data_IF_893428726828
#
_entry.id   IF_893428726828
#
_cell.length_a   1.000
_cell.length_b   1.000
_cell.length_c   1.000
_cell.angle_alpha   90.00
_cell.angle_beta   90.00
_cell.angle_gamma   90.00
#
_symmetry.space_group_name_H-M   'P 1'
#
loop_
_entity.id
_entity.type
_entity.pdbx_description
1 polymer ?
2 polymer ?
3 non-polymer ?
4 water ?
#
# COMPACT_ATOMS: atom_id res chain seq x y z
N UNK A 1 25.51 -10.98 25.66
CA UNK A 1 24.29 -11.75 25.26
C UNK A 1 24.66 -12.89 24.30
N UNK A 2 23.65 -13.67 23.91
CA UNK A 2 23.86 -14.79 23.01
C UNK A 2 23.99 -14.28 21.57
N UNK A 3 25.22 -14.23 21.07
CA UNK A 3 25.50 -13.75 19.71
C UNK A 3 25.30 -14.83 18.64
N UNK A 4 24.53 -14.49 17.62
CA UNK A 4 24.27 -15.41 16.51
C UNK A 4 24.98 -14.89 15.26
N UNK A 5 25.71 -15.78 14.57
CA UNK A 5 26.44 -15.41 13.36
C UNK A 5 25.99 -16.26 12.18
N UNK A 6 25.88 -15.66 11.01
CA UNK A 6 25.47 -16.39 9.81
C UNK A 6 26.09 -15.79 8.56
N UNK A 7 26.04 -16.51 7.45
CA UNK A 7 26.58 -15.99 6.20
C UNK A 7 25.40 -15.51 5.38
N UNK A 8 25.14 -14.22 5.44
CA UNK A 8 24.03 -13.63 4.74
C UNK A 8 24.46 -12.93 3.45
N UNK A 9 23.53 -12.86 2.51
CA UNK A 9 23.78 -12.20 1.25
C UNK A 9 23.13 -10.82 1.26
N UNK A 10 23.90 -9.77 0.93
CA UNK A 10 23.41 -8.39 0.90
C UNK A 10 22.25 -8.26 -0.07
N UNK A 11 21.26 -7.45 0.31
CA UNK A 11 20.10 -7.25 -0.53
C UNK A 11 20.42 -6.65 -1.88
N UNK A 12 20.76 -5.37 -1.90
CA UNK A 12 21.10 -4.69 -3.15
C UNK A 12 22.60 -4.82 -3.42
N UNK A 13 23.05 -6.05 -3.69
CA UNK A 13 24.46 -6.25 -3.95
C UNK A 13 24.73 -7.26 -5.06
N UNK A 14 26.00 -7.45 -5.44
CA UNK A 14 26.39 -8.39 -6.50
C UNK A 14 26.35 -9.85 -6.08
N UNK A 15 25.59 -10.15 -5.03
CA UNK A 15 25.46 -11.51 -4.51
C UNK A 15 26.77 -12.03 -3.94
N UNK A 16 27.26 -11.34 -2.92
CA UNK A 16 28.51 -11.70 -2.26
C UNK A 16 28.29 -11.89 -0.76
N UNK A 17 27.96 -13.12 -0.36
CA UNK A 17 27.70 -13.47 1.04
C UNK A 17 28.79 -13.04 2.00
N UNK A 18 28.41 -12.72 3.22
CA UNK A 18 29.38 -12.31 4.21
C UNK A 18 28.86 -12.67 5.58
N UNK A 19 29.76 -12.61 6.56
CA UNK A 19 29.41 -12.92 7.92
C UNK A 19 28.64 -11.76 8.55
N UNK A 20 27.56 -12.09 9.25
CA UNK A 20 26.73 -11.11 9.93
C UNK A 20 26.37 -11.61 11.32
N UNK A 21 26.60 -10.79 12.33
CA UNK A 21 26.28 -11.17 13.70
C UNK A 21 25.19 -10.29 14.28
N UNK A 22 24.36 -10.85 15.16
CA UNK A 22 23.29 -10.09 15.78
C UNK A 22 22.82 -10.70 17.11
N UNK A 23 22.24 -9.87 17.96
CA UNK A 23 21.74 -10.28 19.27
C UNK A 23 20.40 -9.63 19.59
N UNK A 24 20.06 -9.62 20.88
CA UNK A 24 18.81 -9.03 21.36
C UNK A 24 17.64 -9.58 20.57
N UNK A 25 17.66 -10.88 20.33
CA UNK A 25 16.61 -11.52 19.56
C UNK A 25 15.31 -11.63 20.38
N UNK A 26 14.19 -11.33 19.73
CA UNK A 26 12.87 -11.41 20.38
C UNK A 26 11.77 -11.40 19.33
N UNK A 27 10.76 -12.23 19.53
CA UNK A 27 9.65 -12.30 18.59
C UNK A 27 8.81 -11.02 18.66
N UNK A 28 8.50 -10.46 17.50
CA UNK A 28 7.70 -9.25 17.44
C UNK A 28 6.56 -9.39 16.45
N UNK A 29 6.32 -10.63 16.03
CA UNK A 29 5.26 -10.88 15.07
C UNK A 29 5.22 -12.35 14.71
N UNK A 30 4.02 -12.88 14.47
CA UNK A 30 3.85 -14.29 14.11
C UNK A 30 2.61 -14.47 13.26
N UNK A 31 2.75 -15.15 12.13
CA UNK A 31 1.61 -15.37 11.25
C UNK A 31 1.67 -16.68 10.48
N UNK A 32 0.63 -16.95 9.70
CA UNK A 32 0.55 -18.19 8.91
C UNK A 32 1.69 -18.24 7.90
N UNK A 33 2.25 -17.08 7.59
CA UNK A 33 3.35 -16.98 6.64
C UNK A 33 4.68 -17.35 7.31
N UNK A 34 4.80 -17.00 8.59
CA UNK A 34 6.01 -17.29 9.33
C UNK A 34 6.16 -16.38 10.54
N UNK A 35 7.31 -16.46 11.22
CA UNK A 35 7.58 -15.65 12.40
C UNK A 35 8.48 -14.47 12.07
N UNK A 36 8.34 -13.38 12.82
CA UNK A 36 9.16 -12.21 12.59
C UNK A 36 9.88 -11.87 13.89
N UNK A 37 11.21 -11.76 13.83
CA UNK A 37 12.00 -11.44 15.01
C UNK A 37 12.62 -10.07 14.88
N UNK A 38 13.08 -9.53 16.01
CA UNK A 38 13.75 -8.25 16.03
C UNK A 38 15.15 -8.59 16.49
N UNK A 39 16.15 -7.88 15.99
CA UNK A 39 17.52 -8.13 16.42
C UNK A 39 18.35 -6.88 16.26
N UNK A 40 19.53 -6.89 16.87
CA UNK A 40 20.44 -5.76 16.81
C UNK A 40 21.72 -6.24 16.14
N UNK A 41 22.12 -5.58 15.05
CA UNK A 41 23.33 -5.95 14.34
C UNK A 41 24.54 -5.65 15.21
N UNK A 42 25.36 -6.67 15.46
CA UNK A 42 26.55 -6.51 16.31
C UNK A 42 27.48 -5.42 15.79
N UNK A 43 27.51 -5.26 14.47
CA UNK A 43 28.37 -4.25 13.86
C UNK A 43 27.87 -2.83 14.09
N UNK A 44 26.87 -2.41 13.31
CA UNK A 44 26.33 -1.06 13.42
C UNK A 44 25.46 -0.83 14.66
N UNK A 45 25.02 -1.90 15.30
CA UNK A 45 24.18 -1.75 16.47
C UNK A 45 22.75 -1.39 16.09
N UNK A 46 22.49 -1.32 14.79
CA UNK A 46 21.16 -0.97 14.30
C UNK A 46 20.14 -2.11 14.50
N UNK A 47 18.88 -1.73 14.69
CA UNK A 47 17.81 -2.71 14.88
C UNK A 47 17.31 -3.21 13.52
N UNK A 48 16.98 -4.49 13.45
CA UNK A 48 16.47 -5.07 12.22
C UNK A 48 15.33 -6.03 12.53
N UNK A 49 14.53 -6.33 11.51
CA UNK A 49 13.42 -7.27 11.63
C UNK A 49 13.75 -8.48 10.77
N UNK A 50 13.71 -9.66 11.37
CA UNK A 50 14.01 -10.87 10.61
C UNK A 50 12.73 -11.63 10.33
N UNK A 51 12.31 -11.62 9.08
CA UNK A 51 11.11 -12.33 8.67
C UNK A 51 11.49 -13.72 8.18
N UNK A 52 11.16 -14.75 8.95
CA UNK A 52 11.46 -16.13 8.57
C UNK A 52 10.23 -16.85 8.01
N UNK A 53 10.30 -17.27 6.75
CA UNK A 53 9.20 -17.97 6.11
C UNK A 53 9.70 -19.33 5.60
N UNK A 54 8.78 -20.25 5.36
CA UNK A 54 9.16 -21.57 4.89
C UNK A 54 9.39 -21.57 3.38
N UNK A 55 10.54 -22.07 2.96
CA UNK A 55 10.89 -22.13 1.54
C UNK A 55 11.04 -23.57 1.06
N UNK A 56 10.51 -23.84 -0.13
CA UNK A 56 10.60 -25.18 -0.69
C UNK A 56 11.94 -25.47 -1.35
N UNK A 57 12.70 -24.40 -1.62
CA UNK A 57 14.02 -24.51 -2.25
C UNK A 57 13.93 -24.94 -3.71
N UNK A 58 12.85 -25.63 -4.05
CA UNK A 58 12.64 -26.11 -5.40
C UNK A 58 11.98 -25.02 -6.24
N UNK A 59 11.52 -23.97 -5.57
CA UNK A 59 10.86 -22.85 -6.25
C UNK A 59 11.45 -21.54 -5.74
N UNK A 60 11.68 -20.60 -6.66
CA UNK A 60 12.23 -19.28 -6.31
C UNK A 60 11.20 -18.48 -5.53
N UNK A 61 11.66 -17.69 -4.56
CA UNK A 61 10.77 -16.86 -3.76
C UNK A 61 10.52 -15.53 -4.46
N UNK A 62 9.26 -15.28 -4.80
CA UNK A 62 8.88 -14.05 -5.51
C UNK A 62 9.18 -12.80 -4.69
N UNK A 63 8.83 -12.82 -3.41
CA UNK A 63 9.07 -11.67 -2.55
C UNK A 63 10.55 -11.27 -2.54
N UNK A 64 11.43 -12.24 -2.29
CA UNK A 64 12.88 -11.98 -2.27
C UNK A 64 13.36 -11.36 -3.59
N UNK A 65 12.94 -11.94 -4.71
CA UNK A 65 13.33 -11.43 -6.01
C UNK A 65 12.87 -10.00 -6.22
N UNK A 66 11.63 -9.71 -5.84
CA UNK A 66 11.10 -8.36 -5.99
C UNK A 66 11.87 -7.37 -5.11
N UNK A 67 12.11 -7.76 -3.87
CA UNK A 67 12.80 -6.89 -2.94
C UNK A 67 14.23 -6.58 -3.32
N UNK A 68 14.96 -7.59 -3.75
CA UNK A 68 16.35 -7.44 -4.16
C UNK A 68 16.47 -6.46 -5.32
N UNK A 69 15.35 -6.16 -5.95
CA UNK A 69 15.32 -5.26 -7.10
C UNK A 69 14.91 -3.84 -6.70
N UNK A 70 14.36 -3.69 -5.51
CA UNK A 70 13.90 -2.38 -5.04
C UNK A 70 14.93 -1.60 -4.23
N UNK A 71 14.95 -0.29 -4.41
CA UNK A 71 15.86 0.59 -3.70
C UNK A 71 15.28 2.00 -3.72
N UNK A 72 14.45 2.31 -2.73
CA UNK A 72 13.79 3.60 -2.64
C UNK A 72 13.68 4.07 -1.18
N UNK A 73 13.63 5.38 -0.97
CA UNK A 73 13.55 5.95 0.37
C UNK A 73 12.21 5.72 1.06
N UNK A 74 11.21 5.27 0.31
CA UNK A 74 9.90 5.03 0.86
C UNK A 74 9.51 3.54 0.77
N UNK A 75 10.53 2.68 0.77
CA UNK A 75 10.30 1.25 0.71
C UNK A 75 11.21 0.61 1.75
N UNK A 76 10.68 -0.34 2.51
CA UNK A 76 11.50 -1.00 3.52
C UNK A 76 12.71 -1.64 2.84
N UNK A 77 13.92 -1.29 3.30
CA UNK A 77 15.14 -1.83 2.71
C UNK A 77 15.48 -3.25 3.15
N UNK A 78 15.89 -4.08 2.21
CA UNK A 78 16.29 -5.45 2.54
C UNK A 78 17.81 -5.46 2.79
N UNK A 79 18.21 -5.54 4.05
CA UNK A 79 19.63 -5.57 4.45
C UNK A 79 20.34 -6.80 3.90
N UNK A 80 19.96 -7.97 4.40
CA UNK A 80 20.54 -9.24 3.96
C UNK A 80 19.47 -10.31 3.93
N UNK A 81 19.84 -11.51 3.51
CA UNK A 81 18.94 -12.64 3.48
C UNK A 81 19.78 -13.90 3.56
N UNK A 82 19.26 -14.94 4.21
CA UNK A 82 19.99 -16.19 4.34
C UNK A 82 19.05 -17.36 4.61
N UNK A 83 19.59 -18.58 4.59
CA UNK A 83 18.78 -19.76 4.84
C UNK A 83 19.18 -20.46 6.12
N UNK A 84 18.24 -21.17 6.73
CA UNK A 84 18.50 -21.87 7.97
C UNK A 84 17.39 -22.88 8.27
N UNK A 85 17.14 -23.09 9.57
CA UNK A 85 16.11 -24.02 10.01
C UNK A 85 15.44 -23.48 11.27
N UNK A 86 14.44 -24.19 11.78
CA UNK A 86 13.73 -23.76 12.98
C UNK A 86 12.56 -24.62 13.40
N UNK A 87 11.46 -24.55 12.65
CA UNK A 87 10.25 -25.32 12.96
C UNK A 87 10.09 -26.53 12.03
N UNK A 88 9.93 -27.70 12.63
CA UNK A 88 9.76 -28.96 11.90
C UNK A 88 10.99 -29.29 11.06
N UNK A 89 11.72 -30.32 11.50
CA UNK A 89 12.94 -30.79 10.86
C UNK A 89 12.90 -30.95 9.34
N UNK A 90 14.09 -31.17 8.78
CA UNK A 90 14.30 -31.39 7.35
C UNK A 90 13.65 -30.39 6.39
N UNK A 91 13.63 -29.12 6.78
CA UNK A 91 13.05 -28.08 5.93
C UNK A 91 13.89 -26.81 5.96
N UNK A 92 13.99 -26.16 4.80
CA UNK A 92 14.77 -24.93 4.69
C UNK A 92 13.92 -23.70 4.93
N UNK A 93 14.48 -22.75 5.68
CA UNK A 93 13.78 -21.50 5.98
C UNK A 93 14.53 -20.28 5.43
N UNK A 94 13.81 -19.41 4.73
CA UNK A 94 14.40 -18.19 4.18
C UNK A 94 14.24 -17.06 5.20
N UNK A 95 15.33 -16.37 5.52
CA UNK A 95 15.25 -15.29 6.47
C UNK A 95 15.51 -13.96 5.77
N UNK A 96 14.59 -13.02 5.94
CA UNK A 96 14.71 -11.70 5.33
C UNK A 96 15.06 -10.68 6.43
N UNK A 97 16.24 -10.08 6.31
CA UNK A 97 16.70 -9.09 7.27
C UNK A 97 16.34 -7.72 6.72
N UNK A 98 15.33 -7.10 7.31
CA UNK A 98 14.87 -5.79 6.85
C UNK A 98 15.10 -4.77 7.93
N UNK A 99 15.13 -3.49 7.57
CA UNK A 99 15.30 -2.44 8.57
C UNK A 99 14.09 -2.46 9.48
N UNK A 100 14.31 -2.25 10.77
CA UNK A 100 13.21 -2.24 11.75
C UNK A 100 12.60 -0.85 11.83
N UNK A 101 11.27 -0.78 11.74
CA UNK A 101 10.60 0.51 11.86
C UNK A 101 9.60 0.39 13.01
N UNK A 102 9.67 1.30 13.99
CA UNK A 102 8.81 1.36 15.18
C UNK A 102 7.29 1.23 15.00
N UNK A 103 6.69 2.13 14.22
CA UNK A 103 5.25 2.14 14.06
C UNK A 103 4.66 1.98 12.64
N UNK A 104 3.34 2.07 12.55
CA UNK A 104 2.68 1.94 11.26
C UNK A 104 1.57 2.97 11.21
N UNK A 105 1.11 3.26 10.00
CA UNK A 105 0.05 4.22 9.84
C UNK A 105 -1.16 3.72 10.60
N UNK A 106 -1.41 2.42 10.52
CA UNK A 106 -2.54 1.82 11.21
C UNK A 106 -2.53 2.11 12.72
N UNK A 107 -1.39 1.87 13.37
CA UNK A 107 -1.28 2.10 14.81
C UNK A 107 -1.45 3.56 15.21
N UNK A 108 -0.95 4.45 14.37
CA UNK A 108 -1.10 5.86 14.65
C UNK A 108 -2.57 6.22 14.48
N UNK A 109 -3.18 5.78 13.39
CA UNK A 109 -4.59 6.10 13.18
C UNK A 109 -5.42 5.59 14.37
N UNK A 110 -5.07 4.41 14.87
CA UNK A 110 -5.75 3.79 16.00
C UNK A 110 -5.69 4.68 17.24
N UNK A 111 -4.51 5.24 17.48
CA UNK A 111 -4.35 6.13 18.63
C UNK A 111 -5.36 7.27 18.55
N UNK A 112 -5.50 7.85 17.38
CA UNK A 112 -6.43 8.95 17.23
C UNK A 112 -7.87 8.52 17.31
N UNK A 113 -8.17 7.33 16.82
CA UNK A 113 -9.54 6.89 16.84
C UNK A 113 -10.06 6.68 18.27
N UNK A 114 -9.25 6.09 19.14
CA UNK A 114 -9.71 5.89 20.50
C UNK A 114 -9.50 7.14 21.34
N UNK A 115 -8.84 8.14 20.77
CA UNK A 115 -8.63 9.39 21.48
C UNK A 115 -9.70 10.39 21.03
N UNK A 116 -10.63 9.93 20.20
CA UNK A 116 -11.71 10.77 19.70
C UNK A 116 -11.13 11.97 18.96
N UNK A 117 -9.93 11.83 18.40
CA UNK A 117 -9.30 12.94 17.68
C UNK A 117 -9.14 12.62 16.19
N UNK A 118 -8.88 13.65 15.39
CA UNK A 118 -8.68 13.45 13.96
C UNK A 118 -7.19 13.65 13.69
N UNK A 119 -6.59 12.76 12.90
CA UNK A 119 -5.18 12.89 12.58
C UNK A 119 -4.96 14.23 11.85
N UNK A 120 -4.06 15.09 12.35
CA UNK A 120 -3.79 16.39 11.72
C UNK A 120 -3.58 16.29 10.21
N UNK A 121 -4.29 17.12 9.46
CA UNK A 121 -4.19 17.10 8.01
C UNK A 121 -2.76 17.09 7.51
N UNK A 122 -1.84 17.73 8.24
CA UNK A 122 -0.44 17.77 7.83
C UNK A 122 0.15 16.37 7.66
N UNK A 123 -0.17 15.49 8.60
CA UNK A 123 0.34 14.14 8.53
C UNK A 123 -0.31 13.33 7.40
N UNK A 124 -1.61 13.55 7.19
CA UNK A 124 -2.33 12.86 6.12
C UNK A 124 -1.62 13.14 4.79
N UNK A 125 -1.22 14.40 4.60
CA UNK A 125 -0.51 14.79 3.40
C UNK A 125 0.87 14.14 3.31
N UNK A 126 1.63 14.23 4.39
CA UNK A 126 2.95 13.62 4.43
C UNK A 126 2.94 12.13 4.15
N UNK A 127 2.01 11.42 4.79
CA UNK A 127 1.93 9.98 4.60
C UNK A 127 1.42 9.61 3.21
N UNK A 128 0.32 10.23 2.77
CA UNK A 128 -0.24 9.91 1.45
C UNK A 128 0.72 10.24 0.33
N UNK A 129 1.40 11.37 0.46
CA UNK A 129 2.36 11.79 -0.53
C UNK A 129 3.47 10.77 -0.66
N UNK A 130 3.98 10.27 0.46
CA UNK A 130 5.05 9.29 0.40
C UNK A 130 4.56 7.94 -0.10
N UNK A 131 3.31 7.60 0.20
CA UNK A 131 2.75 6.33 -0.24
C UNK A 131 2.69 6.35 -1.78
N UNK A 132 2.17 7.43 -2.35
CA UNK A 132 2.07 7.53 -3.81
C UNK A 132 3.44 7.47 -4.47
N UNK A 133 4.42 8.09 -3.85
CA UNK A 133 5.76 8.09 -4.40
C UNK A 133 6.31 6.68 -4.45
N UNK A 134 6.06 5.88 -3.41
CA UNK A 134 6.56 4.50 -3.41
C UNK A 134 5.82 3.70 -4.48
N UNK A 135 4.59 4.11 -4.77
CA UNK A 135 3.77 3.43 -5.77
C UNK A 135 4.27 3.78 -7.17
N UNK A 136 4.63 5.04 -7.38
CA UNK A 136 5.16 5.49 -8.67
C UNK A 136 6.41 4.68 -8.97
N UNK A 137 7.22 4.44 -7.94
CA UNK A 137 8.45 3.70 -8.13
C UNK A 137 8.24 2.21 -8.44
N UNK A 138 7.50 1.48 -7.61
CA UNK A 138 7.30 0.07 -7.87
C UNK A 138 6.53 -0.18 -9.17
N UNK A 139 5.62 0.73 -9.50
CA UNK A 139 4.86 0.60 -10.73
C UNK A 139 5.76 0.86 -11.94
N UNK A 140 6.75 1.72 -11.79
CA UNK A 140 7.64 2.01 -12.91
C UNK A 140 8.36 0.73 -13.33
N UNK A 141 8.45 -0.22 -12.42
CA UNK A 141 9.09 -1.50 -12.70
C UNK A 141 8.02 -2.52 -13.07
N UNK A 142 6.82 -2.03 -13.33
CA UNK A 142 5.71 -2.90 -13.67
C UNK A 142 5.30 -3.80 -12.52
N UNK A 143 5.71 -3.45 -11.30
CA UNK A 143 5.39 -4.24 -10.11
C UNK A 143 4.17 -3.68 -9.36
N UNK A 144 3.26 -4.58 -9.00
CA UNK A 144 2.05 -4.23 -8.28
C UNK A 144 2.08 -4.86 -6.89
N UNK A 145 1.97 -4.03 -5.85
CA UNK A 145 2.00 -4.48 -4.44
C UNK A 145 0.86 -5.45 -4.13
N UNK A 146 -0.35 -5.07 -4.54
CA UNK A 146 -1.53 -5.88 -4.35
C UNK A 146 -1.94 -6.07 -2.90
N UNK A 147 -1.35 -5.30 -1.99
CA UNK A 147 -1.75 -5.43 -0.60
C UNK A 147 -1.62 -4.15 0.19
N UNK A 148 -1.88 -3.02 -0.46
CA UNK A 148 -1.79 -1.73 0.20
C UNK A 148 -2.87 -1.61 1.27
N UNK A 149 -2.45 -1.22 2.47
CA UNK A 149 -3.33 -1.01 3.64
C UNK A 149 -2.48 -0.37 4.76
N UNK A 150 -3.14 0.33 5.70
CA UNK A 150 -2.44 1.00 6.81
C UNK A 150 -1.39 0.17 7.53
N UNK A 151 -1.70 -1.10 7.80
CA UNK A 151 -0.78 -1.98 8.49
C UNK A 151 0.52 -2.21 7.71
N UNK A 152 0.52 -1.94 6.41
CA UNK A 152 1.75 -2.16 5.66
C UNK A 152 2.50 -0.88 5.38
N UNK A 153 2.13 0.18 6.08
CA UNK A 153 2.80 1.46 5.94
C UNK A 153 3.54 1.74 7.25
N UNK A 154 4.86 1.49 7.22
CA UNK A 154 5.73 1.70 8.38
C UNK A 154 6.09 3.18 8.48
N UNK A 155 6.21 3.68 9.71
CA UNK A 155 6.51 5.08 9.94
C UNK A 155 7.62 5.32 10.93
N UNK A 156 8.38 6.38 10.73
CA UNK A 156 9.45 6.74 11.65
C UNK A 156 8.86 7.89 12.49
N UNK A 157 8.68 7.66 13.80
CA UNK A 157 8.13 8.65 14.73
C UNK A 157 8.70 10.05 14.57
N UNK A 158 10.03 10.14 14.64
CA UNK A 158 10.74 11.40 14.55
C UNK A 158 10.72 12.07 13.18
N UNK A 159 11.35 11.40 12.20
CA UNK A 159 11.45 11.90 10.84
C UNK A 159 10.13 11.97 10.06
N UNK A 160 9.14 11.19 10.48
CA UNK A 160 7.86 11.16 9.79
C UNK A 160 8.05 10.58 8.38
N UNK A 161 9.03 9.72 8.24
CA UNK A 161 9.28 9.07 6.97
C UNK A 161 8.42 7.81 6.90
N UNK A 162 7.83 7.56 5.73
CA UNK A 162 6.97 6.40 5.53
C UNK A 162 7.63 5.43 4.57
N UNK A 163 7.55 4.16 4.92
CA UNK A 163 8.13 3.12 4.07
C UNK A 163 7.11 2.01 3.80
N UNK A 164 6.93 1.67 2.53
CA UNK A 164 6.00 0.60 2.19
C UNK A 164 6.71 -0.71 2.49
N UNK A 165 5.99 -1.68 3.06
CA UNK A 165 6.59 -2.97 3.35
C UNK A 165 5.65 -4.11 2.94
N UNK A 166 6.00 -5.32 3.34
CA UNK A 166 5.22 -6.53 3.05
C UNK A 166 4.99 -6.79 1.56
N UNK A 167 5.99 -7.35 0.88
CA UNK A 167 5.86 -7.65 -0.55
C UNK A 167 5.46 -9.11 -0.82
N UNK A 168 4.95 -9.79 0.20
CA UNK A 168 4.54 -11.18 0.05
C UNK A 168 3.40 -11.44 -0.93
N UNK A 169 2.81 -10.40 -1.50
CA UNK A 169 1.72 -10.58 -2.45
C UNK A 169 2.01 -9.82 -3.73
N UNK A 170 3.17 -9.17 -3.75
CA UNK A 170 3.54 -8.39 -4.91
C UNK A 170 3.78 -9.28 -6.13
N UNK A 171 3.52 -8.75 -7.31
CA UNK A 171 3.72 -9.49 -8.53
C UNK A 171 3.88 -8.55 -9.71
N UNK A 172 4.63 -9.01 -10.70
CA UNK A 172 4.85 -8.24 -11.90
C UNK A 172 3.70 -8.57 -12.84
N UNK A 173 2.84 -7.58 -13.09
CA UNK A 173 1.69 -7.80 -13.96
C UNK A 173 2.02 -7.58 -15.43
N UNK A 174 2.03 -8.68 -16.18
CA UNK A 174 2.30 -8.62 -17.62
C UNK A 174 0.99 -8.46 -18.38
N UNK A 175 0.89 -7.36 -19.12
CA UNK A 175 -0.30 -7.05 -19.91
C UNK A 175 -0.69 -8.21 -20.81
N UNK A 176 -1.75 -8.90 -20.44
CA UNK A 176 -2.20 -10.03 -21.23
C UNK A 176 -1.95 -11.37 -20.58
N UNK A 177 -1.92 -11.39 -19.25
CA UNK A 177 -1.67 -12.64 -18.53
C UNK A 177 -2.52 -12.69 -17.24
N UNK A 178 -3.40 -13.70 -17.13
CA UNK A 178 -4.30 -13.91 -15.98
C UNK A 178 -3.67 -13.75 -14.61
N UNK A 179 -4.51 -13.51 -13.61
CA UNK A 179 -4.08 -13.33 -12.23
C UNK A 179 -5.23 -13.57 -11.28
N UNK A 180 -4.91 -14.11 -10.10
CA UNK A 180 -5.93 -14.40 -9.08
C UNK A 180 -6.73 -13.15 -8.69
N UNK A 181 -8.05 -13.31 -8.64
CA UNK A 181 -8.93 -12.21 -8.28
C UNK A 181 -8.96 -11.96 -6.77
N UNK A 183 -7.29 -11.20 -4.25
CA UNK A 183 -6.02 -10.64 -3.86
C UNK A 183 -6.30 -9.34 -3.10
N UNK A 184 -5.28 -8.80 -2.43
CA UNK A 184 -5.39 -7.58 -1.62
C UNK A 184 -6.13 -7.90 -0.33
N UNK A 185 -6.32 -6.88 0.49
CA UNK A 185 -7.02 -7.04 1.75
C UNK A 185 -8.45 -6.51 1.69
N UNK A 186 -9.34 -7.25 2.32
CA UNK A 186 -10.79 -6.94 2.44
C UNK A 186 -11.22 -5.50 2.11
N UNK A 187 -11.17 -4.66 3.15
CA UNK A 187 -11.57 -3.26 3.10
C UNK A 187 -10.93 -2.42 1.99
N UNK A 188 -9.77 -2.86 1.51
CA UNK A 188 -8.99 -2.13 0.51
C UNK A 188 -8.97 -2.71 -0.92
N UNK A 189 -9.81 -3.71 -1.18
CA UNK A 189 -9.89 -4.40 -2.48
C UNK A 189 -10.68 -3.63 -3.55
N UNK A 190 -10.04 -3.32 -4.67
CA UNK A 190 -10.72 -2.61 -5.75
C UNK A 190 -11.96 -3.35 -6.23
N UNK A 191 -12.94 -2.61 -6.75
CA UNK A 191 -14.22 -3.11 -7.27
C UNK A 191 -14.01 -4.18 -8.35
N UNK A 192 -13.05 -3.96 -9.23
CA UNK A 192 -12.80 -4.94 -10.30
C UNK A 192 -12.42 -6.29 -9.71
N UNK A 193 -11.66 -6.28 -8.62
CA UNK A 193 -11.24 -7.52 -7.97
C UNK A 193 -12.42 -8.21 -7.29
N UNK A 194 -13.36 -7.44 -6.76
CA UNK A 194 -14.53 -8.00 -6.08
C UNK A 194 -15.44 -8.64 -7.12
N UNK A 195 -15.39 -8.14 -8.35
CA UNK A 195 -16.18 -8.68 -9.43
C UNK A 195 -15.46 -9.87 -10.07
N UNK A 196 -14.33 -10.28 -9.47
CA UNK A 196 -13.60 -11.43 -9.99
C UNK A 196 -12.78 -11.21 -11.26
N UNK A 197 -12.43 -9.96 -11.56
CA UNK A 197 -11.64 -9.66 -12.74
C UNK A 197 -10.30 -10.39 -12.69
N UNK A 198 -9.76 -10.77 -13.84
CA UNK A 198 -8.49 -11.47 -13.87
C UNK A 198 -7.45 -10.69 -14.66
N UNK A 199 -7.91 -9.66 -15.35
CA UNK A 199 -7.02 -8.85 -16.15
C UNK A 199 -6.89 -7.44 -15.58
N UNK A 200 -6.77 -7.36 -14.27
CA UNK A 200 -6.64 -6.06 -13.60
C UNK A 200 -5.22 -5.51 -13.76
N UNK A 201 -5.07 -4.21 -13.53
CA UNK A 201 -3.79 -3.55 -13.64
C UNK A 201 -3.32 -3.03 -12.29
N UNK A 202 -2.16 -2.37 -12.29
CA UNK A 202 -1.61 -1.80 -11.08
C UNK A 202 -2.54 -0.74 -10.47
N UNK A 203 -3.55 -0.30 -11.22
CA UNK A 203 -4.48 0.71 -10.72
C UNK A 203 -5.25 0.21 -9.47
N UNK A 204 -5.12 -1.08 -9.14
CA UNK A 204 -5.81 -1.60 -7.96
C UNK A 204 -5.13 -1.06 -6.69
N UNK A 205 -3.85 -0.72 -6.79
CA UNK A 205 -3.07 -0.16 -5.66
C UNK A 205 -3.50 1.29 -5.41
N UNK A 206 -3.89 1.98 -6.48
CA UNK A 206 -4.30 3.37 -6.33
C UNK A 206 -5.65 3.39 -5.64
N UNK A 207 -6.49 2.39 -5.90
CA UNK A 207 -7.79 2.32 -5.23
C UNK A 207 -7.55 2.09 -3.72
N UNK A 208 -6.60 1.21 -3.42
CA UNK A 208 -6.23 0.89 -2.05
C UNK A 208 -5.69 2.11 -1.33
N UNK A 209 -4.94 2.95 -2.06
CA UNK A 209 -4.38 4.16 -1.48
C UNK A 209 -5.54 5.13 -1.19
N UNK A 210 -6.55 5.12 -2.04
CA UNK A 210 -7.69 6.00 -1.83
C UNK A 210 -8.48 5.56 -0.60
N UNK A 211 -8.59 4.26 -0.38
CA UNK A 211 -9.31 3.78 0.80
C UNK A 211 -8.48 4.21 2.02
N UNK A 212 -7.16 4.14 1.91
CA UNK A 212 -6.29 4.55 3.01
C UNK A 212 -6.54 6.01 3.37
N UNK A 213 -6.48 6.87 2.36
CA UNK A 213 -6.71 8.29 2.56
C UNK A 213 -8.06 8.54 3.25
N UNK A 214 -9.12 7.94 2.72
CA UNK A 214 -10.45 8.11 3.24
C UNK A 214 -10.56 7.68 4.71
N UNK A 215 -9.86 6.61 5.07
CA UNK A 215 -9.85 6.08 6.44
C UNK A 215 -9.17 7.09 7.38
N UNK A 216 -8.10 7.71 6.90
CA UNK A 216 -7.39 8.69 7.71
C UNK A 216 -8.27 9.95 7.93
N UNK A 217 -9.10 10.30 6.96
CA UNK A 217 -9.99 11.47 7.10
C UNK A 217 -11.27 11.16 7.89
N UNK A 218 -11.72 9.92 7.79
CA UNK A 218 -12.96 9.48 8.44
C UNK A 218 -12.74 9.05 9.89
N UNK A 219 -11.65 8.34 10.15
CA UNK A 219 -11.38 7.85 11.49
C UNK A 219 -11.70 6.36 11.55
N UNK A 220 -12.18 5.83 10.43
CA UNK A 220 -12.52 4.40 10.35
C UNK A 220 -12.57 3.96 8.87
N UNK A 221 -12.43 2.64 8.59
CA UNK A 221 -12.46 2.17 7.20
C UNK A 221 -13.72 2.63 6.47
N UNK A 222 -13.57 3.15 5.26
CA UNK A 222 -14.73 3.63 4.51
C UNK A 222 -15.60 2.53 3.90
N UNK A 223 -15.01 1.38 3.57
CA UNK A 223 -15.80 0.29 3.00
C UNK A 223 -15.71 -1.03 3.78
N UNK A 224 -16.33 -1.11 4.96
CA UNK A 224 -16.31 -2.34 5.78
C UNK A 224 -17.11 -3.45 5.12
N UNK A 225 -17.09 -4.65 5.68
CA UNK A 225 -17.85 -5.75 5.08
C UNK A 225 -17.14 -7.07 5.24
N UNK A 226 -17.89 -8.15 5.48
CA UNK A 226 -17.26 -9.45 5.66
C UNK A 226 -16.92 -10.14 4.36
N UNK A 227 -17.85 -10.07 3.42
CA UNK A 227 -17.69 -10.70 2.13
C UNK A 227 -17.56 -9.64 1.04
N UNK A 228 -17.31 -10.11 -0.18
CA UNK A 228 -17.18 -9.23 -1.32
C UNK A 228 -18.45 -8.46 -1.55
N UNK A 229 -19.57 -9.17 -1.60
CA UNK A 229 -20.86 -8.51 -1.80
C UNK A 229 -21.07 -7.38 -0.80
N UNK A 230 -20.78 -7.64 0.48
CA UNK A 230 -20.93 -6.61 1.50
C UNK A 230 -20.07 -5.39 1.14
N UNK A 231 -18.83 -5.66 0.74
CA UNK A 231 -17.88 -4.63 0.35
C UNK A 231 -18.46 -3.77 -0.77
N UNK A 232 -18.93 -4.44 -1.81
CA UNK A 232 -19.50 -3.80 -2.98
C UNK A 232 -20.71 -2.94 -2.64
N UNK A 233 -21.50 -3.38 -1.67
CA UNK A 233 -22.68 -2.63 -1.25
C UNK A 233 -22.22 -1.36 -0.54
N UNK A 234 -21.13 -1.45 0.22
CA UNK A 234 -20.62 -0.26 0.92
C UNK A 234 -20.12 0.73 -0.11
N UNK A 235 -19.43 0.20 -1.10
CA UNK A 235 -18.88 1.04 -2.17
C UNK A 235 -20.03 1.69 -2.96
N UNK A 236 -21.05 0.90 -3.30
CA UNK A 236 -22.17 1.43 -4.06
C UNK A 236 -22.93 2.48 -3.28
N UNK A 237 -23.04 2.31 -1.95
CA UNK A 237 -23.73 3.29 -1.12
C UNK A 237 -23.03 4.64 -1.22
N UNK A 238 -21.72 4.64 -1.48
CA UNK A 238 -21.04 5.92 -1.60
C UNK A 238 -20.95 6.40 -3.04
N UNK A 239 -20.35 5.60 -3.92
CA UNK A 239 -20.17 5.97 -5.32
C UNK A 239 -21.40 5.83 -6.22
N UNK A 240 -22.43 5.17 -5.70
CA UNK A 240 -23.64 4.95 -6.46
C UNK A 240 -23.48 3.73 -7.34
N UNK A 241 -24.60 3.20 -7.86
CA UNK A 241 -24.54 2.04 -8.74
C UNK A 241 -23.71 2.41 -9.95
N UNK A 242 -22.73 1.55 -10.32
CA UNK A 242 -21.88 1.81 -11.48
C UNK A 242 -22.67 1.68 -12.80
N UNK A 243 -22.28 2.44 -13.81
CA UNK A 243 -22.97 2.39 -15.10
C UNK A 243 -22.52 1.14 -15.86
N UNK A 244 -23.25 0.79 -16.91
CA UNK A 244 -22.89 -0.38 -17.72
C UNK A 244 -21.45 -0.24 -18.21
N UNK A 245 -21.08 0.94 -18.70
CA UNK A 245 -19.73 1.17 -19.19
C UNK A 245 -18.71 0.97 -18.07
N UNK A 246 -18.97 1.50 -16.88
CA UNK A 246 -18.04 1.31 -15.76
C UNK A 246 -17.97 -0.17 -15.43
N UNK A 247 -19.13 -0.83 -15.46
CA UNK A 247 -19.14 -2.25 -15.17
C UNK A 247 -18.33 -2.99 -16.23
N UNK A 248 -18.40 -2.54 -17.48
CA UNK A 248 -17.65 -3.19 -18.56
C UNK A 248 -16.16 -3.02 -18.33
N UNK A 249 -15.76 -1.85 -17.85
CA UNK A 249 -14.36 -1.56 -17.56
C UNK A 249 -13.82 -2.49 -16.45
N UNK A 250 -14.67 -2.83 -15.48
CA UNK A 250 -14.26 -3.70 -14.37
C UNK A 250 -14.29 -5.20 -14.72
N UNK A 251 -15.41 -5.65 -15.28
CA UNK A 251 -15.59 -7.05 -15.69
C UNK A 251 -16.79 -7.17 -16.62
N UNK A 252 -16.55 -7.23 -17.95
CA UNK A 252 -17.62 -7.34 -18.94
C UNK A 252 -18.63 -8.47 -18.70
N UNK A 253 -18.25 -9.51 -17.97
CA UNK A 253 -19.19 -10.59 -17.68
C UNK A 253 -20.37 -10.18 -16.80
N UNK A 254 -20.47 -8.91 -16.43
CA UNK A 254 -21.57 -8.46 -15.57
C UNK A 254 -22.39 -7.36 -16.23
N UNK A 255 -22.05 -7.07 -17.48
CA UNK A 255 -22.69 -6.03 -18.28
C UNK A 255 -24.22 -6.12 -18.32
N UNK A 256 -24.73 -7.31 -18.54
CA UNK A 256 -26.16 -7.50 -18.63
C UNK A 256 -26.73 -8.18 -17.39
N UNK A 257 -26.97 -7.41 -16.34
CA UNK A 257 -27.53 -7.97 -15.12
C UNK A 257 -28.59 -7.10 -14.45
N UNK A 258 -28.63 -5.82 -14.82
CA UNK A 258 -29.63 -4.92 -14.25
C UNK A 258 -29.59 -4.84 -12.72
N UNK A 259 -28.68 -4.02 -12.21
CA UNK A 259 -28.56 -3.82 -10.78
C UNK A 259 -29.41 -2.61 -10.39
N UNK A 260 -30.06 -2.66 -9.21
CA UNK A 260 -30.89 -1.54 -8.77
C UNK A 260 -30.06 -0.25 -8.85
N UNK A 261 -30.70 0.84 -9.28
CA UNK A 261 -30.00 2.11 -9.42
C UNK A 261 -30.02 2.93 -8.13
N UNK A 262 -28.88 2.97 -7.43
CA UNK A 262 -28.78 3.73 -6.20
C UNK A 262 -28.05 5.04 -6.44
N UNK A 263 -28.59 6.14 -5.89
CA UNK A 263 -27.99 7.46 -6.05
C UNK A 263 -26.69 7.55 -5.26
N UNK A 264 -25.69 8.20 -5.85
CA UNK A 264 -24.40 8.38 -5.21
C UNK A 264 -24.56 9.29 -3.98
N UNK A 265 -23.68 9.12 -3.00
CA UNK A 265 -23.71 9.91 -1.79
C UNK A 265 -22.59 10.95 -1.90
N UNK A 266 -22.94 12.24 -1.91
CA UNK A 266 -21.99 13.35 -2.01
C UNK A 266 -20.78 13.18 -1.08
N UNK A 267 -19.58 13.28 -1.65
CA UNK A 267 -18.36 13.16 -0.87
C UNK A 267 -18.32 14.15 0.29
N UNK A 268 -18.99 15.29 0.12
CA UNK A 268 -19.02 16.31 1.16
C UNK A 268 -19.76 15.82 2.38
N UNK A 269 -20.81 15.04 2.18
CA UNK A 269 -21.58 14.50 3.30
C UNK A 269 -20.90 13.26 3.87
N UNK A 270 -20.03 12.63 3.09
CA UNK A 270 -19.32 11.43 3.54
C UNK A 270 -18.35 11.76 4.68
N UNK A 271 -17.51 12.76 4.47
CA UNK A 271 -16.55 13.16 5.49
C UNK A 271 -17.17 14.23 6.39
N UNK A 272 -16.38 14.72 7.35
CA UNK A 272 -16.86 15.76 8.25
C UNK A 272 -16.75 17.14 7.61
N UNK A 273 -17.54 18.09 8.09
CA UNK A 273 -17.56 19.47 7.58
C UNK A 273 -16.19 20.13 7.45
N UNK A 274 -15.33 19.91 8.44
CA UNK A 274 -13.99 20.49 8.45
C UNK A 274 -12.98 19.72 7.60
N UNK A 275 -13.47 19.04 6.56
CA UNK A 275 -12.56 18.28 5.69
C UNK A 275 -12.10 19.13 4.51
N UNK A 276 -10.79 19.25 4.34
CA UNK A 276 -10.21 20.04 3.24
C UNK A 276 -10.79 19.66 1.88
N UNK A 277 -11.29 20.65 1.12
CA UNK A 277 -11.88 20.42 -0.20
C UNK A 277 -10.93 19.68 -1.15
N UNK A 278 -9.65 19.97 -1.05
CA UNK A 278 -8.66 19.32 -1.91
C UNK A 278 -8.51 17.84 -1.60
N UNK A 279 -8.73 17.48 -0.34
CA UNK A 279 -8.64 16.09 0.08
C UNK A 279 -9.79 15.33 -0.56
N UNK A 280 -10.99 15.91 -0.48
CA UNK A 280 -12.18 15.31 -1.04
C UNK A 280 -12.01 15.15 -2.54
N UNK A 281 -11.46 16.18 -3.19
CA UNK A 281 -11.25 16.13 -4.63
C UNK A 281 -10.27 15.03 -4.97
N UNK A 282 -9.18 14.95 -4.22
CA UNK A 282 -8.18 13.92 -4.47
C UNK A 282 -8.81 12.53 -4.30
N UNK A 283 -9.63 12.39 -3.27
CA UNK A 283 -10.29 11.12 -2.98
C UNK A 283 -11.21 10.65 -4.12
N UNK A 284 -12.01 11.55 -4.67
CA UNK A 284 -12.92 11.21 -5.76
C UNK A 284 -12.15 10.83 -7.06
N UNK A 285 -10.91 11.30 -7.20
CA UNK A 285 -10.11 10.97 -8.40
C UNK A 285 -9.34 9.67 -8.20
N UNK A 286 -9.40 9.12 -6.98
CA UNK A 286 -8.71 7.87 -6.65
C UNK A 286 -9.72 6.73 -6.62
N UNK A 287 -10.85 6.99 -5.98
CA UNK A 287 -11.91 6.01 -5.84
C UNK A 287 -12.88 6.10 -7.01
N UNK A 288 -12.42 5.62 -8.16
CA UNK A 288 -13.20 5.61 -9.39
C UNK A 288 -13.46 4.17 -9.81
N UNK A 289 -14.69 3.90 -10.26
CA UNK A 289 -15.02 2.57 -10.71
C UNK A 289 -14.07 2.17 -11.85
N UNK A 290 -14.03 2.97 -12.91
CA UNK A 290 -13.16 2.70 -14.05
C UNK A 290 -11.71 2.80 -13.66
N UNK A 291 -11.03 1.66 -13.63
CA UNK A 291 -9.61 1.68 -13.24
C UNK A 291 -8.72 2.61 -14.06
N UNK A 292 -9.01 2.78 -15.36
CA UNK A 292 -8.17 3.67 -16.17
C UNK A 292 -8.45 5.14 -15.86
N UNK A 293 -9.58 5.43 -15.22
CA UNK A 293 -9.92 6.80 -14.86
C UNK A 293 -9.26 7.24 -13.54
N UNK A 294 -8.65 6.31 -12.81
CA UNK A 294 -8.02 6.68 -11.55
C UNK A 294 -6.71 7.39 -11.85
N UNK A 295 -6.37 8.34 -10.98
CA UNK A 295 -5.14 9.08 -11.10
C UNK A 295 -3.99 8.10 -10.97
N UNK A 296 -2.87 8.41 -11.65
CA UNK A 296 -1.69 7.57 -11.55
C UNK A 296 -1.02 8.01 -10.24
N UNK A 297 -0.16 7.17 -9.65
CA UNK A 297 0.48 7.58 -8.40
C UNK A 297 1.31 8.85 -8.55
N UNK A 298 1.97 8.98 -9.69
CA UNK A 298 2.78 10.16 -9.92
C UNK A 298 1.90 11.39 -10.06
N UNK A 299 0.74 11.23 -10.68
CA UNK A 299 -0.22 12.34 -10.85
C UNK A 299 -0.81 12.76 -9.52
N UNK A 300 -1.03 11.79 -8.64
CA UNK A 300 -1.60 12.07 -7.34
C UNK A 300 -0.63 12.98 -6.55
N UNK A 301 0.67 12.69 -6.65
CA UNK A 301 1.70 13.49 -5.98
C UNK A 301 1.64 14.97 -6.38
N UNK A 302 1.22 15.24 -7.61
CA UNK A 302 1.11 16.60 -8.15
C UNK A 302 -0.19 17.29 -7.80
N UNK A 303 -1.13 16.53 -7.26
CA UNK A 303 -2.43 17.09 -6.90
C UNK A 303 -2.29 18.27 -5.93
N UNK A 304 -3.24 19.20 -5.98
CA UNK A 304 -3.21 20.38 -5.11
C UNK A 304 -3.20 20.06 -3.61
N UNK A 305 -3.80 18.94 -3.22
CA UNK A 305 -3.86 18.57 -1.82
C UNK A 305 -2.45 18.58 -1.21
N UNK A 306 -1.44 18.33 -2.03
CA UNK A 306 -0.08 18.31 -1.53
C UNK A 306 0.70 19.61 -1.73
N UNK A 307 0.02 20.71 -2.02
CA UNK A 307 0.73 21.97 -2.23
C UNK A 307 1.48 22.44 -0.99
N UNK A 308 0.86 22.30 0.17
CA UNK A 308 1.48 22.71 1.43
C UNK A 308 2.84 22.05 1.64
N UNK A 309 3.00 20.82 1.18
CA UNK A 309 4.28 20.14 1.36
C UNK A 309 5.35 20.72 0.45
N UNK A 310 4.91 21.45 -0.57
CA UNK A 310 5.84 22.06 -1.50
C UNK A 310 6.19 23.49 -1.09
N UNK A 311 5.73 23.87 0.10
CA UNK A 311 5.99 25.20 0.63
C UNK A 311 7.34 25.21 1.33
N UNK A 312 8.24 26.12 0.93
CA UNK A 312 9.58 26.24 1.52
C UNK A 312 9.61 26.39 3.04
N UNK A 313 8.58 27.01 3.59
CA UNK A 313 8.51 27.23 5.03
C UNK A 313 7.68 26.19 5.79
N UNK A 314 7.58 24.98 5.24
CA UNK A 314 6.81 23.93 5.89
C UNK A 314 7.65 23.21 6.94
N UNK A 315 7.04 22.92 8.08
CA UNK A 315 7.72 22.24 9.17
C UNK A 315 6.79 21.23 9.83
N UNK A 316 7.37 20.27 10.54
CA UNK A 316 6.60 19.26 11.26
C UNK A 316 6.17 19.82 12.61
N UNK A 317 5.05 19.33 13.15
CA UNK A 317 4.53 19.78 14.44
C UNK A 317 5.59 19.71 15.55
N UNK A 318 6.57 18.84 15.38
CA UNK A 318 7.63 18.69 16.37
C UNK A 318 8.80 19.66 16.14
N UNK A 319 8.67 20.55 15.17
CA UNK A 319 9.73 21.50 14.89
C UNK A 319 10.69 21.08 13.79
N UNK A 320 10.99 19.79 13.70
CA UNK A 320 11.90 19.28 12.69
C UNK A 320 11.44 19.62 11.28
N UNK A 321 12.33 19.38 10.31
CA UNK A 321 12.03 19.63 8.91
C UNK A 321 11.42 18.39 8.26
N UNK A 322 10.70 18.60 7.16
CA UNK A 322 10.07 17.51 6.43
C UNK A 322 11.11 16.68 5.69
N UNK A 323 10.86 15.38 5.53
CA UNK A 323 11.78 14.47 4.83
C UNK A 323 11.97 14.92 3.39
N UNK A 324 12.97 14.37 2.72
CA UNK A 324 13.24 14.70 1.32
C UNK A 324 12.08 14.18 0.47
N UNK A 325 11.29 15.10 -0.07
CA UNK A 325 10.12 14.75 -0.87
C UNK A 325 10.24 15.20 -2.33
N UNK A 326 11.40 15.72 -2.70
CA UNK A 326 11.58 16.21 -4.05
C UNK A 326 12.76 15.61 -4.82
N UNK A 327 13.48 14.70 -4.18
CA UNK A 327 14.64 14.08 -4.83
C UNK A 327 14.23 13.04 -5.87
N UNK A 328 13.30 13.40 -6.74
CA UNK A 328 12.83 12.49 -7.79
C UNK A 328 13.91 12.18 -8.81
N UNK A 329 14.09 10.91 -9.10
CA UNK A 329 15.08 10.49 -10.08
C UNK A 329 14.39 10.35 -11.45
N UNK A 330 15.17 10.07 -12.48
CA UNK A 330 14.63 9.91 -13.82
C UNK A 330 13.66 8.73 -13.85
N UNK A 331 14.06 7.61 -13.26
CA UNK A 331 13.24 6.41 -13.21
C UNK A 331 11.86 6.68 -12.61
N UNK A 332 11.83 7.54 -11.59
CA UNK A 332 10.57 7.87 -10.92
C UNK A 332 9.65 8.71 -11.79
N UNK A 333 10.24 9.59 -12.60
CA UNK A 333 9.45 10.47 -13.46
C UNK A 333 9.14 9.90 -14.83
N UNK A 334 9.78 8.77 -15.16
CA UNK A 334 9.59 8.12 -16.45
C UNK A 334 8.14 8.11 -16.93
N UNK A 335 7.24 7.67 -16.05
CA UNK A 335 5.82 7.61 -16.36
C UNK A 335 5.29 8.89 -17.00
N UNK A 336 5.72 10.04 -16.49
CA UNK A 336 5.27 11.33 -17.00
C UNK A 336 6.25 12.45 -16.63
N UNK A 337 7.40 12.53 -17.32
CA UNK A 337 8.45 13.53 -17.09
C UNK A 337 7.98 14.98 -16.93
N UNK A 338 7.10 15.46 -17.82
CA UNK A 338 6.61 16.83 -17.72
C UNK A 338 6.13 17.26 -16.33
N UNK A 339 5.64 16.30 -15.54
CA UNK A 339 5.13 16.59 -14.20
C UNK A 339 6.21 17.13 -13.27
N UNK A 340 7.48 16.95 -13.64
CA UNK A 340 8.60 17.43 -12.85
C UNK A 340 8.49 18.93 -12.60
N UNK A 341 7.73 19.61 -13.45
CA UNK A 341 7.54 21.05 -13.33
C UNK A 341 6.79 21.38 -12.05
N UNK A 342 5.95 20.43 -11.62
CA UNK A 342 5.18 20.63 -10.41
C UNK A 342 5.75 19.84 -9.24
N UNK A 343 6.16 18.60 -9.49
CA UNK A 343 6.71 17.75 -8.44
C UNK A 343 7.93 18.35 -7.74
N UNK A 344 8.79 19.02 -8.50
CA UNK A 344 9.98 19.61 -7.91
C UNK A 344 9.90 21.13 -7.85
N UNK A 345 9.60 21.68 -6.66
CA UNK A 345 9.49 23.12 -6.45
C UNK A 345 10.78 23.86 -6.78
N UNK A 346 10.69 25.17 -7.02
CA UNK A 346 11.84 26.02 -7.35
C UNK A 346 12.96 25.99 -6.32
N UNK A 347 12.61 26.03 -5.04
CA UNK A 347 13.60 26.02 -3.98
C UNK A 347 14.24 24.65 -3.77
N UNK A 348 14.25 23.81 -4.80
CA UNK A 348 14.84 22.48 -4.68
C UNK A 348 15.60 22.09 -5.94
N UNK A 349 15.11 22.55 -7.09
CA UNK A 349 15.73 22.23 -8.37
C UNK A 349 17.16 22.75 -8.46
N UNK A 350 17.38 23.97 -7.98
CA UNK A 350 18.70 24.58 -8.00
C UNK A 350 19.44 24.34 -6.67
N UNK B 1 -21.85 -19.82 -14.09
CA UNK B 1 -22.71 -19.92 -12.88
C UNK B 1 -22.26 -18.91 -11.83
N UNK B 2 -20.95 -18.65 -11.79
CA UNK B 2 -20.40 -17.70 -10.84
C UNK B 2 -21.02 -16.32 -10.96
N UNK B 3 -20.90 -15.67 -12.13
CA UNK B 3 -21.50 -14.34 -12.29
C UNK B 3 -22.98 -14.29 -11.94
N UNK B 4 -23.74 -15.21 -12.52
CA UNK B 4 -25.17 -15.29 -12.30
C UNK B 4 -25.51 -15.30 -10.79
N UNK B 5 -24.82 -16.15 -10.02
CA UNK B 5 -25.08 -16.24 -8.58
C UNK B 5 -24.61 -15.02 -7.79
N UNK B 6 -23.43 -14.51 -8.13
CA UNK B 6 -22.89 -13.32 -7.47
C UNK B 6 -23.87 -12.16 -7.72
N UNK B 7 -24.29 -12.01 -8.97
CA UNK B 7 -25.20 -10.95 -9.37
C UNK B 7 -26.51 -11.01 -8.59
N UNK B 8 -27.05 -12.22 -8.48
CA UNK B 8 -28.29 -12.44 -7.75
C UNK B 8 -28.14 -11.97 -6.31
N UNK B 9 -27.05 -12.33 -5.66
CA UNK B 9 -26.86 -11.92 -4.29
C UNK B 9 -26.77 -10.39 -4.18
N UNK B 10 -25.93 -9.79 -5.00
CA UNK B 10 -25.76 -8.34 -4.99
C UNK B 10 -27.07 -7.59 -5.23
N UNK B 11 -27.85 -8.07 -6.20
CA UNK B 11 -29.16 -7.49 -6.53
C UNK B 11 -30.09 -7.56 -5.32
N UNK B 12 -30.12 -8.74 -4.69
CA UNK B 12 -30.94 -8.96 -3.50
C UNK B 12 -30.58 -7.95 -2.40
N UNK B 13 -29.28 -7.78 -2.14
CA UNK B 13 -28.81 -6.85 -1.11
C UNK B 13 -29.12 -5.39 -1.49
N UNK B 14 -28.82 -4.99 -2.73
CA UNK B 14 -29.08 -3.62 -3.14
C UNK B 14 -30.56 -3.25 -3.06
N UNK B 15 -31.44 -4.17 -3.44
CA UNK B 15 -32.87 -3.89 -3.39
C UNK B 15 -33.32 -3.61 -1.96
N UNK B 16 -32.64 -4.22 -1.00
CA UNK B 16 -32.99 -4.02 0.40
C UNK B 16 -32.55 -2.63 0.85
N UNK B 17 -31.32 -2.25 0.52
CA UNK B 17 -30.78 -0.95 0.90
C UNK B 17 -31.60 0.18 0.26
N UNK B 18 -31.58 0.26 -1.07
CA UNK B 18 -32.32 1.29 -1.81
C UNK B 18 -33.77 1.36 -1.33
#
# INVERSE_FOLDING_TARGET
>A
SKVTTVVATPGQGPDRPQEVSYTDTKVIGNGSFGVVYQAKLCDSGELVAIKKVLQGKAFKNRELQIMRKLDHCNIVRLRYFFYSSGEKKDEVYLNLVLDYVPATVYRVARHYSRAKQTLPVIYVKLYMYQLFRSLAYIHSFGICHRDIKPQNLLLDPDTAVLKLCDFGSAKQLVRGEPNVSXICSRYYRAPELIFGATDYTSSIDVWSAGCVLAELLLGQPIFPGDSGVDQLVEIIKVLGTPTREQIREMNPNYTEFAFPQIKAHPWTKVFRPRTPPEAIALCSRLLEYTPTARLTPLEACAHSFFDELRDPNVKLPNGRDTPALFNFTTQELSSNPPLATILIPPHARI
>B
VEPQKFAEELIHRLEAVQ
#
